data_IF_310396597342
#
_entry.id   IF_310396597342
#
_cell.length_a   1.000
_cell.length_b   1.000
_cell.length_c   1.000
_cell.angle_alpha   90.00
_cell.angle_beta   90.00
_cell.angle_gamma   90.00
#
_symmetry.space_group_name_H-M   'P 1'
#
loop_
_entity.id
_entity.type
_entity.pdbx_description
1 polymer ?
#
# COMPACT_ATOMS: atom_id res chain seq x y z
N UNK A 1 -61.06 -29.26 8.40
CA UNK A 1 -60.44 -28.40 8.31
C UNK A 1 -58.94 -28.68 8.84
N UNK A 2 -58.33 -29.45 7.95
CA UNK A 2 -56.60 -29.60 8.16
C UNK A 2 -55.54 -28.30 8.02
N UNK A 3 -54.97 -27.98 9.29
CA UNK A 3 -53.81 -26.85 9.63
C UNK A 3 -52.92 -26.94 8.55
N UNK A 4 -52.73 -26.34 7.87
CA UNK A 4 -51.20 -26.15 6.77
C UNK A 4 -49.84 -26.23 8.12
N UNK A 5 -49.15 -26.99 8.29
CA UNK A 5 -47.81 -27.06 8.62
C UNK A 5 -47.19 -25.87 8.35
N UNK A 6 -46.92 -24.78 8.68
CA UNK A 6 -45.87 -23.78 8.03
C UNK A 6 -44.72 -23.84 8.47
N UNK A 7 -44.16 -24.39 7.45
CA UNK A 7 -42.61 -24.72 7.29
C UNK A 7 -41.29 -23.53 7.46
N UNK A 8 -41.13 -23.31 8.62
CA UNK A 8 -40.26 -22.22 8.41
C UNK A 8 -39.07 -22.15 7.49
N UNK A 9 -38.88 -20.79 7.30
CA UNK A 9 -38.22 -20.96 6.05
C UNK A 9 -36.58 -21.49 6.94
N UNK A 10 -35.35 -21.97 6.01
CA UNK A 10 -33.61 -22.19 6.75
C UNK A 10 -33.11 -21.11 7.25
N UNK A 11 -32.72 -21.10 8.61
CA UNK A 11 -32.38 -20.11 9.19
C UNK A 11 -30.89 -20.33 8.10
N UNK A 12 -30.99 -18.53 7.77
CA UNK A 12 -29.46 -18.75 6.39
C UNK A 12 -28.66 -18.03 7.45
N UNK A 13 -27.63 -19.16 7.27
CA UNK A 13 -25.97 -19.20 7.94
C UNK A 13 -25.55 -17.67 7.63
N UNK A 14 -25.63 -16.72 9.23
CA UNK A 14 -25.05 -15.66 8.83
C UNK A 14 -24.03 -15.15 7.85
N UNK A 15 -23.39 -14.28 7.09
CA UNK A 15 -22.59 -14.34 6.27
C UNK A 15 -21.49 -14.47 7.16
N UNK A 16 -20.22 -15.22 7.29
CA UNK A 16 -19.11 -14.95 7.93
C UNK A 16 -18.52 -13.12 7.54
N UNK A 17 -18.56 -12.75 8.94
CA UNK A 17 -18.23 -11.28 9.31
C UNK A 17 -16.57 -10.70 8.36
N UNK A 18 -16.39 -9.61 7.59
CA UNK A 18 -15.42 -9.41 6.94
C UNK A 18 -13.95 -9.55 8.07
N UNK A 19 -12.90 -9.62 7.62
CA UNK A 19 -11.82 -9.41 8.31
C UNK A 19 -11.37 -8.04 8.30
N UNK A 20 -11.16 -7.20 9.93
CA UNK A 20 -10.67 -5.88 10.10
C UNK A 20 -10.01 -5.50 9.46
N UNK A 21 -8.94 -5.85 8.86
CA UNK A 21 -8.10 -5.55 7.93
C UNK A 21 -8.71 -5.19 6.45
N UNK A 22 -9.59 -5.40 5.89
CA UNK A 22 -10.80 -4.74 5.19
C UNK A 22 -11.32 -4.07 5.57
N UNK A 23 -11.98 -3.35 6.70
CA UNK A 23 -12.83 -2.44 7.43
C UNK A 23 -11.91 -1.59 8.09
N UNK A 24 -10.83 -1.52 8.12
CA UNK A 24 -10.21 -0.79 8.98
C UNK A 24 -8.80 -0.59 8.45
N UNK A 25 -8.23 1.00 7.72
CA UNK A 25 -6.72 0.99 7.10
C UNK A 25 -5.66 1.02 7.99
N UNK A 26 -6.19 1.09 9.38
CA UNK A 26 -5.04 0.78 10.45
C UNK A 26 -5.55 -0.50 11.24
N UNK A 27 -5.74 -1.46 10.90
CA UNK A 27 -5.80 -2.58 12.05
C UNK A 27 -4.85 -3.24 12.27
N UNK A 28 -4.02 -3.40 11.58
CA UNK A 28 -2.50 -3.99 11.68
C UNK A 28 -1.29 -3.70 12.67
N UNK A 29 -1.72 -1.87 12.71
CA UNK A 29 -0.93 -1.00 13.73
C UNK A 29 -1.63 -1.60 15.26
N UNK A 30 -2.36 -2.01 15.42
CA UNK A 30 -3.16 -2.85 16.46
C UNK A 30 -2.50 -4.11 16.85
N UNK A 31 -1.76 -4.25 16.40
CA UNK A 31 -1.23 -5.90 16.56
C UNK A 31 -0.38 -5.97 17.68
N UNK A 32 -0.96 -6.34 19.25
CA UNK A 32 -0.54 -6.07 20.44
C UNK A 32 1.12 -7.25 20.26
N UNK A 33 0.79 -8.37 19.71
CA UNK A 33 1.96 -9.44 19.83
C UNK A 33 2.92 -9.34 19.29
N UNK A 34 2.60 -8.64 17.47
CA UNK A 34 3.36 -8.96 16.24
C UNK A 34 4.76 -8.34 16.66
N UNK A 35 5.97 -8.56 16.16
CA UNK A 35 7.19 -8.43 16.37
C UNK A 35 7.41 -7.33 15.23
N UNK A 36 7.50 -6.00 15.75
CA UNK A 36 7.95 -5.05 14.91
C UNK A 36 9.51 -4.56 14.57
N UNK A 37 9.94 -4.89 13.18
CA UNK A 37 11.26 -4.36 13.48
C UNK A 37 11.97 -3.48 13.47
N UNK A 38 11.20 -2.12 14.47
CA UNK A 38 12.02 -1.21 15.30
C UNK A 38 11.51 -1.07 16.84
N UNK A 39 11.29 -2.79 16.93
CA UNK A 39 10.30 -2.48 18.51
C UNK A 39 9.62 -2.18 18.88
N UNK A 40 8.46 -1.41 17.88
CA UNK A 40 6.91 -0.96 17.65
C UNK A 40 6.38 -0.50 16.93
N UNK A 41 5.51 -0.46 16.80
CA UNK A 41 4.27 -0.13 15.20
C UNK A 41 4.84 0.94 15.15
N UNK A 42 4.75 1.11 13.75
CA UNK A 42 4.93 2.59 12.95
C UNK A 42 3.84 3.78 12.97
N UNK A 43 4.43 4.89 13.56
CA UNK A 43 3.51 5.79 13.19
C UNK A 43 3.19 6.70 12.08
N UNK A 44 1.76 6.34 11.17
CA UNK A 44 1.51 6.57 9.80
C UNK A 44 0.43 7.51 10.38
N UNK A 45 0.34 8.50 11.19
CA UNK A 45 -1.03 9.90 11.46
C UNK A 45 -0.20 10.67 10.19
N UNK A 46 1.11 11.47 10.08
CA UNK A 46 0.86 12.40 9.15
C UNK A 46 0.55 11.79 7.82
N UNK A 47 1.41 10.74 7.63
CA UNK A 47 0.83 9.86 5.97
C UNK A 47 -0.59 9.63 5.86
N UNK A 48 -1.48 9.71 6.69
CA UNK A 48 -2.79 9.30 7.10
C UNK A 48 -3.73 10.76 6.35
N UNK A 49 -3.12 12.17 7.70
CA UNK A 49 -3.72 13.47 6.93
C UNK A 49 -3.46 13.82 5.65
N UNK A 50 -1.96 13.82 5.21
CA UNK A 50 -1.68 13.95 3.61
C UNK A 50 -2.74 12.99 2.87
N UNK A 51 -3.22 11.98 3.04
CA UNK A 51 -3.83 11.39 2.70
C UNK A 51 -5.13 11.68 2.24
N UNK A 52 -5.45 12.12 3.49
CA UNK A 52 -6.93 12.13 3.86
C UNK A 52 -7.24 14.43 3.15
N UNK A 53 -6.82 15.06 2.98
CA UNK A 53 -6.36 15.91 2.55
C UNK A 53 -5.85 15.77 0.70
N UNK A 54 -5.54 15.56 0.25
CA UNK A 54 -5.04 15.29 -0.95
C UNK A 54 -4.91 13.65 -1.89
N UNK A 55 -6.18 12.94 -0.81
CA UNK A 55 -6.75 12.13 -2.32
C UNK A 55 -7.76 12.77 -3.48
N UNK A 56 -7.67 11.59 -4.64
CA UNK A 56 -8.32 11.46 -5.77
C UNK A 56 -9.60 11.65 -5.33
N UNK A 57 -9.94 10.06 -5.06
CA UNK A 57 -10.95 9.54 -5.15
C UNK A 57 -11.71 9.29 -3.09
N UNK A 58 -12.82 9.54 -3.06
CA UNK A 58 -13.53 9.21 -1.82
C UNK A 58 -14.34 7.81 -2.42
N UNK A 59 -14.45 6.58 -1.65
CA UNK A 59 -15.26 5.38 -1.82
C UNK A 59 -16.17 5.25 -0.80
N UNK A 60 -17.58 4.79 -1.09
CA UNK A 60 -18.71 4.52 -0.32
C UNK A 60 -18.27 3.77 0.63
N UNK A 61 -19.02 3.99 2.25
CA UNK A 61 -18.57 2.85 3.11
C UNK A 61 -18.59 1.12 2.54
N UNK A 62 -17.38 0.60 2.99
CA UNK A 62 -17.97 -0.89 2.97
C UNK A 62 -18.30 -1.44 1.27
N UNK A 63 -17.81 -0.38 0.05
CA UNK A 63 -17.59 -0.69 -1.03
C UNK A 63 -16.29 -1.86 -1.32
N UNK A 64 -15.85 -2.29 -2.55
CA UNK A 64 -15.07 -2.43 -3.17
C UNK A 64 -14.03 -2.12 -2.98
N UNK A 65 -13.93 -0.77 -3.44
CA UNK A 65 -12.48 0.00 -3.48
C UNK A 65 -11.79 0.49 -2.27
N UNK A 66 -12.95 0.68 -0.85
CA UNK A 66 -12.42 0.79 0.27
C UNK A 66 -11.96 -0.88 0.71
N UNK A 67 -12.62 -1.27 0.27
CA UNK A 67 -12.18 -3.10 1.04
C UNK A 67 -10.84 -3.04 0.58
N UNK A 68 -10.18 -2.90 -0.73
CA UNK A 68 -8.93 -2.88 -1.42
C UNK A 68 -8.08 -2.37 -1.10
N UNK A 69 -8.78 -0.72 -0.67
CA UNK A 69 -7.77 -0.11 -0.22
C UNK A 69 -7.35 -0.36 0.97
N UNK A 70 -8.24 -0.77 2.15
CA UNK A 70 -7.95 -1.10 3.72
C UNK A 70 -6.93 -2.12 2.97
N UNK A 71 -6.75 -3.45 2.57
CA UNK A 71 -6.10 -4.25 2.44
C UNK A 71 -5.16 -3.99 2.47
N UNK A 72 -4.77 -3.60 1.43
CA UNK A 72 -2.92 -2.73 0.43
C UNK A 72 -2.39 -2.19 1.37
N UNK A 73 -3.25 -0.93 2.36
CA UNK A 73 -2.97 0.00 3.12
C UNK A 73 -2.09 -0.53 4.68
N UNK A 74 -2.87 -1.96 4.89
CA UNK A 74 -2.62 -3.07 5.90
C UNK A 74 -1.26 -3.58 5.87
N UNK A 75 -1.35 -4.32 4.21
CA UNK A 75 -0.43 -5.46 3.92
C UNK A 75 0.36 -4.38 3.48
N UNK A 76 0.75 -3.39 3.40
CA UNK A 76 2.15 -2.52 2.99
C UNK A 76 3.21 -2.37 4.76
N UNK A 77 1.94 -1.95 5.51
CA UNK A 77 2.56 -1.63 6.88
C UNK A 77 2.99 -3.36 7.35
N UNK A 78 2.39 -4.63 7.24
CA UNK A 78 2.99 -5.79 7.17
C UNK A 78 4.65 -5.84 6.67
N UNK A 79 4.14 -5.84 5.15
CA UNK A 79 5.46 -5.98 4.54
C UNK A 79 6.92 -5.02 4.55
N UNK A 80 6.53 -4.14 5.13
CA UNK A 80 7.54 -3.25 5.91
C UNK A 80 8.15 -3.47 7.18
N UNK A 81 7.32 -3.44 7.75
CA UNK A 81 7.43 -3.04 9.87
C UNK A 81 7.56 -4.48 10.47
N UNK A 82 7.08 -5.63 9.87
CA UNK A 82 6.80 -7.08 10.37
C UNK A 82 8.09 -7.85 10.12
N UNK A 83 9.00 -8.39 10.59
CA UNK A 83 10.11 -9.29 10.06
C UNK A 83 9.95 -10.82 10.43
N UNK A 84 8.58 -10.87 10.32
CA UNK A 84 8.11 -12.71 10.94
C UNK A 84 6.93 -12.46 10.28
N UNK A 85 6.98 -13.84 8.81
CA UNK A 85 5.76 -13.61 8.34
C UNK A 85 4.65 -14.42 8.99
N UNK A 86 4.62 -14.89 9.89
CA UNK A 86 3.53 -15.34 10.66
C UNK A 86 2.86 -14.25 11.26
N UNK A 87 3.73 -12.96 11.57
CA UNK A 87 2.66 -11.92 12.37
C UNK A 87 1.77 -10.97 10.87
N UNK A 88 2.02 -11.34 9.36
CA UNK A 88 1.52 -11.40 8.60
C UNK A 88 -0.56 -11.36 8.50
N UNK A 89 -0.98 -10.81 8.37
CA UNK A 89 -2.63 -11.48 8.63
C UNK A 89 -3.00 -11.16 7.10
N UNK A 90 -2.59 -10.28 6.55
CA UNK A 90 -3.25 -9.83 5.43
C UNK A 90 -3.12 -11.00 4.23
N UNK A 91 -1.99 -12.03 3.86
CA UNK A 91 -1.53 -12.94 3.04
C UNK A 91 -2.10 -14.38 3.92
N UNK A 92 -2.15 -15.28 2.29
CA UNK A 92 -2.07 -16.57 2.59
C UNK A 92 -0.98 -16.76 2.67
N UNK A 93 -0.14 -17.19 3.76
CA UNK A 93 1.28 -17.69 3.69
C UNK A 93 1.58 -18.98 3.23
N UNK A 94 1.17 -19.67 2.67
CA UNK A 94 1.40 -20.64 1.97
C UNK A 94 1.75 -20.61 0.41
N UNK A 95 0.77 -19.73 0.01
CA UNK A 95 0.33 -19.81 -1.33
C UNK A 95 0.94 -18.47 -1.75
N UNK A 96 1.31 -17.32 -1.00
CA UNK A 96 1.73 -15.54 -1.53
C UNK A 96 2.31 -16.04 -2.12
N UNK A 97 2.57 -15.05 -3.13
CA UNK A 97 3.94 -14.38 -4.15
C UNK A 97 3.77 -13.39 -4.73
N UNK A 98 4.49 -13.00 -5.26
CA UNK A 98 4.48 -11.15 -5.53
C UNK A 98 5.18 -11.20 -6.71
N UNK A 99 4.64 -10.37 -8.16
CA UNK A 99 5.62 -10.29 -9.03
C UNK A 99 5.25 -8.93 -9.35
N UNK A 100 6.16 -8.13 -10.52
CA UNK A 100 5.95 -6.83 -10.85
C UNK A 100 6.94 -7.05 -12.40
N UNK A 101 5.58 -5.99 -13.11
CA UNK A 101 6.22 -5.73 -14.55
C UNK A 101 6.96 -7.32 -14.81
N UNK A 102 5.93 -8.86 -15.08
CA UNK A 102 6.08 -9.41 -15.89
C UNK A 102 7.04 -10.24 -15.28
N UNK A 103 7.73 -10.01 -14.69
CA UNK A 103 8.61 -10.78 -13.71
C UNK A 103 8.69 -11.98 -13.14
N UNK A 104 9.31 -12.85 -12.61
CA UNK A 104 9.00 -14.07 -11.59
C UNK A 104 8.16 -13.76 -10.30
N UNK A 105 7.33 -14.46 -10.03
CA UNK A 105 6.94 -14.11 -8.47
C UNK A 105 7.74 -14.99 -7.45
N UNK A 106 7.65 -13.65 -6.64
CA UNK A 106 8.53 -14.35 -5.34
C UNK A 106 7.58 -14.42 -4.25
N UNK A 107 8.07 -15.38 -2.80
CA UNK A 107 7.34 -15.60 -1.81
C UNK A 107 7.70 -14.79 -1.05
N UNK A 108 6.85 -14.25 0.04
CA UNK A 108 6.88 -13.43 0.96
C UNK A 108 8.39 -12.89 2.04
N UNK A 109 9.26 -13.96 1.74
CA UNK A 109 10.68 -14.27 2.46
C UNK A 109 11.35 -13.76 1.52
N UNK A 110 11.40 -13.94 0.32
CA UNK A 110 12.11 -13.01 -0.57
C UNK A 110 11.92 -11.41 -0.13
N UNK A 111 10.41 -11.20 -0.70
CA UNK A 111 10.45 -10.05 -0.09
C UNK A 111 10.61 -9.23 1.00
N UNK A 112 10.73 -9.78 2.40
CA UNK A 112 11.09 -9.79 3.43
C UNK A 112 12.93 -9.18 3.70
N UNK A 113 13.56 -10.21 2.75
CA UNK A 113 15.16 -10.32 2.64
C UNK A 113 15.58 -8.91 2.01
N UNK A 114 14.99 -8.93 0.47
CA UNK A 114 14.81 -7.55 -0.21
C UNK A 114 14.34 -6.11 0.36
N UNK A 115 13.44 -6.12 0.83
CA UNK A 115 12.95 -5.15 0.91
C UNK A 115 11.73 -4.78 -0.18
N UNK A 116 10.83 -3.74 0.18
CA UNK A 116 9.50 -3.43 -0.73
C UNK A 116 10.07 -2.54 -2.17
N UNK A 117 10.97 -1.90 -1.72
CA UNK A 117 11.43 -0.54 -2.96
C UNK A 117 12.48 -1.47 -3.42
N UNK A 118 13.24 -2.27 -3.17
CA UNK A 118 14.42 -3.06 -4.11
C UNK A 118 13.46 -4.61 -4.48
N UNK A 119 12.38 -5.07 -4.25
CA UNK A 119 11.39 -5.84 -4.84
C UNK A 119 10.44 -5.32 -6.02
N UNK A 120 10.63 -3.83 -6.13
CA UNK A 120 9.70 -3.71 -7.03
C UNK A 120 10.49 -2.47 -8.56
N UNK A 121 11.75 -1.80 -8.07
CA UNK A 121 12.81 -0.97 -8.67
C UNK A 121 13.87 -2.00 -8.90
N UNK A 122 13.71 -2.17 -10.21
CA UNK A 122 14.55 -3.22 -11.42
C UNK A 122 15.85 -2.02 -11.30
N UNK A 123 17.53 -2.55 -11.40
CA UNK A 123 18.46 -1.49 -11.85
C UNK A 123 18.29 -0.68 -12.65
N UNK A 124 18.46 0.41 -12.47
CA UNK A 124 18.56 1.45 -14.02
C UNK A 124 19.81 2.64 -13.50
N UNK A 125 19.41 3.81 -14.02
CA UNK A 125 20.73 4.72 -14.32
C UNK A 125 20.24 5.27 -13.09
N UNK A 126 19.52 5.48 -12.06
CA UNK A 126 19.19 6.36 -10.92
C UNK A 126 19.13 5.05 -9.78
N UNK A 127 19.20 4.16 -9.42
CA UNK A 127 18.78 3.42 -8.71
C UNK A 127 19.20 2.04 -8.54
N UNK A 128 19.88 1.00 -7.84
CA UNK A 128 20.15 -0.28 -7.89
C UNK A 128 20.10 -1.13 -6.63
N UNK A 129 19.10 -2.38 -6.47
CA UNK A 129 19.58 -3.41 -5.07
C UNK A 129 20.28 -3.53 -4.84
N UNK A 130 21.65 -3.66 -5.77
CA UNK A 130 22.79 -4.12 -5.68
C UNK A 130 23.40 -3.29 -4.81
N UNK A 131 23.04 -1.90 -4.63
CA UNK A 131 23.83 -1.19 -4.05
C UNK A 131 23.17 -0.04 -2.98
N UNK A 132 21.65 -1.29 -2.50
CA UNK A 132 21.09 -0.78 -1.24
C UNK A 132 20.50 -1.66 -0.59
N UNK A 133 20.44 -1.71 0.55
CA UNK A 133 19.31 -2.51 1.11
C UNK A 133 18.62 -2.19 1.49
N UNK A 134 17.59 -2.90 2.83
CA UNK A 134 16.38 -2.91 3.21
C UNK A 134 16.20 -1.36 3.61
N UNK A 135 17.19 -1.17 5.22
CA UNK A 135 17.74 0.04 5.51
C UNK A 135 17.61 1.40 5.42
N UNK A 136 18.78 1.24 3.80
CA UNK A 136 18.77 2.19 3.37
C UNK A 136 18.22 2.83 1.97
N UNK A 137 17.52 2.11 1.35
CA UNK A 137 16.37 2.43 0.58
C UNK A 137 15.15 3.01 1.35
N UNK A 138 14.81 2.21 2.31
CA UNK A 138 13.54 3.27 3.04
C UNK A 138 14.60 4.92 3.65
N UNK A 139 15.11 4.70 4.23
CA UNK A 139 15.62 5.64 4.10
C UNK A 139 15.67 7.35 2.76
N UNK A 140 16.60 5.97 2.17
CA UNK A 140 16.36 7.19 0.75
C UNK A 140 15.26 7.94 0.37
N UNK A 141 14.03 6.95 0.42
CA UNK A 141 13.08 7.43 -0.40
C UNK A 141 12.59 8.27 1.07
N UNK A 142 12.16 7.59 2.00
CA UNK A 142 11.43 8.07 3.34
C UNK A 142 12.25 9.86 3.55
N UNK A 143 13.33 10.10 3.78
CA UNK A 143 14.39 11.41 3.65
C UNK A 143 13.48 12.68 2.19
N UNK A 144 13.90 11.86 1.13
CA UNK A 144 13.32 12.42 0.41
C UNK A 144 11.86 12.64 -0.16
N UNK A 145 11.19 11.65 0.30
CA UNK A 145 9.25 12.44 0.62
C UNK A 145 9.03 11.60 1.46
N UNK A 146 9.16 12.54 2.64
CA UNK A 146 8.29 12.13 4.03
C UNK A 146 7.08 11.84 4.17
N UNK A 147 6.53 11.84 3.41
CA UNK A 147 5.15 11.28 2.94
C UNK A 147 4.59 10.51 1.58
N UNK A 148 4.81 9.75 1.40
CA UNK A 148 4.00 8.56 0.07
C UNK A 148 2.96 8.13 0.57
N UNK A 149 2.08 8.79 -0.29
CA UNK A 149 0.12 8.56 0.29
C UNK A 149 0.10 6.98 -0.85
N UNK A 150 -0.98 6.28 -0.66
CA UNK A 150 -1.53 5.47 -1.98
C UNK A 150 -2.89 5.40 -1.48
N UNK A 151 -3.24 4.88 -2.97
CA UNK A 151 -4.83 5.14 -3.26
C UNK A 151 -5.34 3.93 -4.71
N UNK A 152 -6.41 3.94 -4.21
CA UNK A 152 -7.09 3.24 -5.34
C UNK A 152 -7.91 4.54 -5.75
N UNK A 153 -7.98 3.83 -7.48
CA UNK A 153 -8.13 4.93 -8.33
C UNK A 153 -9.56 4.22 -8.55
N UNK A 154 -9.19 3.11 -9.38
CA UNK A 154 -10.68 2.30 -9.75
C UNK A 154 -10.38 0.92 -9.76
N UNK A 155 -11.83 0.28 -9.44
CA UNK A 155 -11.82 -1.37 -9.15
C UNK A 155 -12.18 -1.92 -10.11
N UNK A 156 -11.56 -2.78 -11.50
CA UNK A 156 -12.40 -3.12 -12.21
C UNK A 156 -13.01 -4.62 -11.96
N UNK A 157 -12.72 -5.77 -11.25
CA UNK A 157 -13.35 -6.82 -10.68
C UNK A 157 -13.24 -7.30 -9.54
N UNK A 158 -13.82 -8.25 -8.62
CA UNK A 158 -13.87 -8.19 -7.59
C UNK A 158 -13.83 -10.10 -6.92
N UNK A 159 -13.92 -10.46 -6.13
CA UNK A 159 -12.65 -12.15 -5.45
C UNK A 159 -13.65 -12.92 -6.49
N UNK A 160 -12.84 -13.88 -6.49
CA UNK A 160 -11.58 -13.96 -5.93
C UNK A 160 -10.37 -13.34 -7.06
N UNK A 161 -10.45 -12.70 -7.91
CA UNK A 161 -9.31 -12.51 -8.62
C UNK A 161 -9.47 -10.94 -9.13
N UNK A 162 -9.47 -9.96 -8.15
CA UNK A 162 -9.60 -8.39 -7.63
C UNK A 162 -8.34 -7.77 -9.11
N UNK A 163 -9.06 -6.77 -9.85
CA UNK A 163 -8.22 -6.33 -10.47
C UNK A 163 -8.31 -4.72 -10.44
N UNK A 164 -7.48 -3.68 -10.36
CA UNK A 164 -7.57 -2.48 -9.85
C UNK A 164 -6.71 -1.37 -10.09
N UNK A 165 -6.49 -0.51 -10.53
CA UNK A 165 -5.69 1.16 -10.79
C UNK A 165 -5.41 1.51 -9.38
N UNK A 166 -3.94 1.96 -9.30
CA UNK A 166 -3.92 2.55 -7.98
C UNK A 166 -2.99 4.10 -8.37
N UNK A 167 -2.32 4.58 -7.35
CA UNK A 167 -1.63 5.27 -7.24
C UNK A 167 -0.63 5.62 -5.90
N UNK A 168 0.70 6.31 -6.38
CA UNK A 168 1.05 6.17 -4.93
C UNK A 168 1.90 8.04 -5.32
N UNK A 169 1.78 9.06 -4.22
CA UNK A 169 2.30 10.17 -4.16
C UNK A 169 2.91 10.74 -3.04
N UNK A 170 3.84 11.99 -3.39
CA UNK A 170 4.28 12.44 -2.47
C UNK A 170 5.05 13.87 -2.55
N UNK A 171 5.69 14.45 -2.22
CA UNK A 171 6.32 15.83 -2.35
C UNK A 171 7.77 15.58 -2.14
N UNK A 172 8.35 16.02 -3.17
CA UNK A 172 10.11 15.82 -3.01
C UNK A 172 10.26 16.90 -2.36
N UNK A 173 10.64 16.66 -1.03
CA UNK A 173 11.57 18.01 0.29
C UNK A 173 12.76 17.87 0.16
N UNK A 174 13.32 17.05 0.16
CA UNK A 174 14.88 16.58 0.00
C UNK A 174 15.57 16.43 -0.75
N UNK A 175 16.60 16.11 -0.93
CA UNK A 175 17.52 15.92 -2.15
C UNK A 175 17.45 13.90 -2.35
N UNK A 176 17.25 13.62 -3.29
CA UNK A 176 17.30 12.22 -3.90
C UNK A 176 19.29 11.60 -3.58
N UNK A 177 19.47 11.05 -2.80
CA UNK A 177 21.07 10.46 -3.15
C UNK A 177 20.83 8.87 -2.71
N UNK A 178 21.48 8.33 -4.28
CA UNK A 178 21.20 6.57 -4.11
C UNK A 178 22.31 6.49 -5.17
N UNK A 179 22.77 4.95 -5.38
CA UNK A 179 23.38 4.45 -6.56
C UNK A 179 22.68 3.91 -7.32
N UNK A 180 23.61 3.72 -8.45
CA UNK A 180 22.95 3.21 -9.78
C UNK A 180 23.24 2.07 -10.23
N UNK A 181 22.78 1.63 -11.48
CA UNK A 181 23.50 -0.12 -11.90
C UNK A 181 24.67 -0.11 -11.62
N UNK A 182 25.74 0.83 -12.35
CA UNK A 182 27.45 1.41 -12.09
C UNK A 182 27.87 1.12 -11.30
N UNK A 183 26.73 1.71 -10.03
CA UNK A 183 27.32 1.76 -8.65
C UNK A 183 28.15 3.65 -8.48
N UNK A 184 27.49 4.01 -9.64
CA UNK A 184 27.75 5.71 -9.42
C UNK A 184 26.51 5.94 -8.02
N UNK A 185 27.39 6.96 -7.67
CA UNK A 185 26.66 7.60 -6.75
C UNK A 185 25.34 8.97 -7.53
N UNK A 186 24.22 8.96 -7.71
CA UNK A 186 23.31 9.75 -8.12
C UNK A 186 22.76 10.63 -6.93
N UNK A 187 22.80 11.98 -7.73
CA UNK A 187 22.12 12.68 -6.85
C UNK A 187 21.45 13.61 -7.62
N UNK A 188 20.06 14.19 -7.32
CA UNK A 188 18.60 15.21 -7.53
C UNK A 188 18.46 15.97 -6.56
N UNK A 189 18.50 17.29 -7.09
CA UNK A 189 18.31 17.92 -5.77
C UNK A 189 16.61 18.54 -5.80
N UNK A 190 16.71 18.71 -5.07
CA UNK A 190 14.72 18.78 -4.12
C UNK A 190 14.62 20.00 -4.78
N UNK A 191 13.04 20.13 -5.68
CA UNK A 191 12.25 20.78 -6.76
C UNK A 191 11.49 21.43 -6.22
N UNK A 192 10.65 20.39 -4.48
CA UNK A 192 9.48 20.69 -3.78
C UNK A 192 8.18 20.22 -4.82
N UNK A 193 8.49 19.63 -5.66
CA UNK A 193 6.84 19.29 -6.52
C UNK A 193 6.80 17.99 -6.34
N UNK A 194 5.44 17.91 -6.98
CA UNK A 194 4.59 16.59 -6.39
C UNK A 194 5.31 15.22 -7.40
N UNK A 195 5.56 14.13 -6.97
CA UNK A 195 5.84 12.65 -7.38
C UNK A 195 4.68 12.02 -7.42
N UNK A 196 4.03 11.68 -8.32
CA UNK A 196 2.66 10.64 -8.34
C UNK A 196 3.23 9.28 -9.33
N UNK A 197 2.53 8.28 -9.03
CA UNK A 197 3.16 7.08 -10.17
C UNK A 197 1.95 6.53 -9.94
N UNK A 198 1.58 5.70 -11.14
CA UNK A 198 0.55 5.05 -11.28
C UNK A 198 0.84 3.69 -11.80
N UNK A 199 -0.32 2.63 -11.30
CA UNK A 199 -0.33 1.77 -11.94
C UNK A 199 -1.65 0.66 -11.62
N UNK A 200 -1.45 -0.73 -12.18
CA UNK A 200 -2.47 -1.41 -12.06
C UNK A 200 -2.53 -2.93 -11.22
N UNK A 201 -2.73 -3.36 -10.72
CA UNK A 201 -2.78 -4.83 -9.86
C UNK A 201 -3.69 -5.60 -10.16
N UNK A 202 -3.29 -6.86 -10.26
CA UNK A 202 -4.20 -8.08 -10.17
C UNK A 202 -4.04 -8.82 -9.17
N UNK A 203 -4.39 -9.39 -8.14
CA UNK A 203 -4.43 -9.89 -6.75
C UNK A 203 -5.47 -10.71 -6.96
N UNK A 204 -5.20 -12.18 -6.72
CA UNK A 204 -6.16 -13.71 -6.81
C UNK A 204 -6.00 -13.40 -4.64
N UNK A 205 -6.97 -13.79 -4.18
CA UNK A 205 -7.59 -13.86 -3.03
C UNK A 205 -7.95 -15.15 -2.49
N UNK A 206 -8.02 -15.64 -1.26
CA UNK A 206 -9.17 -16.72 -0.46
C UNK A 206 -9.85 -16.73 -0.44
N UNK A 207 -11.14 -17.33 0.57
CA UNK A 207 -12.28 -16.79 1.27
C UNK A 207 -12.11 -16.26 2.21
N UNK A 208 -10.94 -15.71 2.87
CA UNK A 208 -10.42 -14.87 3.86
C UNK A 208 -10.13 -13.50 3.41
N UNK A 209 -10.11 -13.66 1.42
CA UNK A 209 -9.73 -12.35 1.15
C UNK A 209 -8.01 -11.49 1.54
N UNK A 210 -7.21 -12.83 1.81
CA UNK A 210 -5.97 -13.35 2.37
C UNK A 210 -5.53 -12.97 0.53
N UNK A 211 -4.38 -12.12 0.22
CA UNK A 211 -3.32 -12.58 -0.72
C UNK A 211 -2.82 -13.46 -1.13
N UNK A 212 -2.99 -14.27 -2.26
CA UNK A 212 -2.41 -15.56 -3.12
C UNK A 212 -1.51 -14.98 -4.05
N UNK A 213 -1.97 -14.50 -4.91
CA UNK A 213 -0.79 -14.11 -6.13
C UNK A 213 -0.99 -12.96 -6.65
N UNK A 214 0.08 -11.94 -6.62
CA UNK A 214 -0.10 -10.31 -6.39
C UNK A 214 0.99 -10.16 -7.66
N UNK A 215 0.05 -9.39 -8.61
CA UNK A 215 0.84 -9.56 -9.77
C UNK A 215 0.54 -7.30 -10.11
N UNK A 216 1.93 -6.80 -10.06
CA UNK A 216 1.63 -5.65 -10.41
C UNK A 216 2.52 -4.89 -11.84
N UNK A 217 1.96 -4.29 -12.34
CA UNK A 217 2.33 -3.18 -12.98
C UNK A 217 2.27 -1.74 -13.10
N UNK A 218 3.29 -0.95 -13.48
CA UNK A 218 3.67 0.46 -13.33
C UNK A 218 5.42 0.65 -14.21
N UNK A 219 5.40 2.13 -14.21
CA UNK A 219 6.37 2.10 -14.85
C UNK A 219 7.43 2.80 -13.94
N UNK A 220 8.33 1.72 -13.44
CA UNK A 220 9.43 2.33 -12.34
C UNK A 220 10.23 3.67 -12.58
N UNK A 221 10.32 4.13 -13.68
CA UNK A 221 11.03 4.86 -14.33
C UNK A 221 10.78 6.13 -14.37
N UNK A 222 9.11 6.31 -14.29
CA UNK A 222 8.11 7.67 -14.40
C UNK A 222 8.64 8.04 -12.90
N UNK A 223 8.56 7.51 -11.96
CA UNK A 223 9.13 8.13 -10.38
C UNK A 223 10.58 8.91 -10.81
N UNK A 224 11.55 8.31 -11.08
CA UNK A 224 12.73 8.69 -11.52
C UNK A 224 12.93 10.13 -12.51
N UNK A 225 11.92 9.77 -13.50
CA UNK A 225 11.47 10.97 -14.25
C UNK A 225 11.43 12.00 -13.63
N UNK A 226 10.49 11.94 -12.82
CA UNK A 226 9.72 12.75 -11.55
C UNK A 226 10.65 13.42 -10.68
N UNK A 227 11.80 12.63 -10.14
CA UNK A 227 12.58 12.64 -9.06
C UNK A 227 13.77 14.21 -9.94
N UNK A 228 14.01 13.62 -11.08
CA UNK A 228 15.31 14.12 -12.12
C UNK A 228 14.51 14.81 -13.56
N UNK A 229 13.72 15.50 -13.58
CA UNK A 229 12.95 16.15 -14.55
C UNK A 229 13.51 16.97 -15.83
N UNK A 230 14.94 17.52 -15.20
CA UNK A 230 15.84 17.99 -15.86
C UNK A 230 17.25 16.74 -16.04
N UNK A 231 17.11 15.99 -15.99
CA UNK A 231 18.36 14.44 -15.46
C UNK A 231 19.63 14.85 -14.21
N UNK A 232 19.68 13.81 -13.97
CA UNK A 232 20.77 13.93 -12.85
C UNK A 232 21.80 14.80 -12.61
N UNK A 233 21.93 15.40 -11.66
CA UNK A 233 22.82 16.39 -11.60
C UNK A 233 24.23 16.44 -10.84
N UNK A 234 24.59 15.15 -10.44
CA UNK A 234 25.89 14.56 -9.98
C UNK A 234 25.96 13.39 -10.37
N UNK A 235 26.72 12.34 -10.64
CA UNK A 235 27.47 11.30 -11.01
C UNK A 235 28.72 11.32 -10.74
N UNK A 236 28.87 10.47 -9.10
CA UNK A 236 30.02 10.36 -8.67
C UNK A 236 30.42 8.87 -8.11
N UNK A 237 31.68 8.67 -8.65
CA UNK A 237 32.53 7.35 -8.53
C UNK A 237 32.02 7.09 -6.94
N UNK A 238 31.64 5.72 -6.96
CA UNK A 238 31.74 5.43 -5.15
C UNK A 238 33.45 5.41 -4.66
N UNK A 239 33.32 5.76 -3.35
CA UNK A 239 34.66 5.70 -2.27
C UNK A 239 34.97 4.26 -2.45
N UNK A 240 36.38 3.68 -2.82
CA UNK A 240 36.94 2.64 -2.69
C UNK A 240 36.58 2.16 -1.25
N UNK A 241 36.55 0.59 -0.96
CA UNK A 241 36.65 0.12 0.36
C UNK A 241 35.52 0.73 1.27
N UNK A 242 34.25 0.89 0.83
CA UNK A 242 33.07 1.02 2.03
C UNK A 242 31.94 0.30 1.10
N UNK A 243 30.97 -0.37 2.22
CA UNK A 243 29.77 -1.53 2.05
C UNK A 243 28.42 -0.23 1.42
N UNK A 244 28.36 -0.65 0.25
CA UNK A 244 26.93 -0.17 -0.47
C UNK A 244 25.94 1.04 0.77
N UNK A 245 25.76 0.36 1.91
CA UNK A 245 24.97 1.03 3.34
C UNK A 245 25.72 2.07 3.53
N UNK A 246 26.61 1.82 4.02
CA UNK A 246 27.38 2.54 4.41
C UNK A 246 28.22 4.06 3.43
N UNK A 247 28.38 3.28 2.50
CA UNK A 247 28.48 4.42 1.38
C UNK A 247 27.08 5.68 1.23
N UNK A 248 25.90 4.82 1.63
CA UNK A 248 24.65 5.88 1.28
C UNK A 248 24.78 6.63 2.76
N UNK A 249 24.98 6.11 3.74
CA UNK A 249 24.77 6.58 5.02
C UNK A 249 25.47 8.10 5.02
N UNK A 250 27.09 7.71 4.60
CA UNK A 250 27.66 8.81 4.44
C UNK A 250 27.41 9.97 3.60
N UNK A 251 27.29 9.68 2.26
CA UNK A 251 26.68 10.09 1.20
C UNK A 251 25.19 11.20 1.53
N UNK A 252 24.31 10.72 2.68
CA UNK A 252 23.46 11.13 3.07
C UNK A 252 23.73 12.07 4.33
N UNK A 253 24.91 12.19 5.22
CA UNK A 253 25.32 12.74 6.49
C UNK A 253 25.19 14.56 5.81
N UNK A 254 25.39 14.79 4.77
CA UNK A 254 25.52 15.92 4.17
C UNK A 254 24.10 16.70 3.28
N UNK A 255 23.21 15.60 3.42
CA UNK A 255 21.93 15.95 3.24
C UNK A 255 21.30 17.13 4.29
N UNK A 256 21.40 18.83 4.18
CA UNK A 256 20.82 19.20 5.29
C UNK A 256 19.30 18.93 5.18
N UNK A 257 18.86 18.46 5.67
CA UNK A 257 16.95 18.30 6.28
C UNK A 257 17.00 19.91 7.09
N UNK A 258 15.82 20.64 6.97
CA UNK A 258 15.68 21.29 8.21
C UNK A 258 15.38 21.06 9.53
N UNK A 259 15.52 21.68 10.35
CA UNK A 259 15.02 21.68 11.42
C UNK A 259 13.50 21.02 12.02
N UNK A 260 12.82 21.42 11.05
CA UNK A 260 11.45 21.21 11.76
C UNK A 260 11.07 19.42 11.45
N UNK A 261 12.32 18.77 10.79
CA UNK A 261 12.24 17.44 10.34
C UNK A 261 13.86 16.84 10.88
N UNK A 262 14.60 17.36 12.03
CA UNK A 262 15.27 16.64 13.39
C UNK A 262 14.31 15.51 13.73
N UNK A 263 13.60 14.47 13.06
CA UNK A 263 12.93 13.35 13.95
C UNK A 263 13.70 12.60 14.70
N UNK A 264 13.09 12.63 15.86
CA UNK A 264 13.59 11.26 17.11
C UNK A 264 12.84 10.44 15.70
N UNK A 265 13.21 9.95 14.94
CA UNK A 265 13.11 8.55 13.67
C UNK A 265 11.45 8.00 14.31
N UNK A 266 10.46 8.96 13.83
CA UNK A 266 9.51 9.06 14.12
C UNK A 266 8.18 8.16 13.47
N UNK A 267 8.82 7.45 12.64
CA UNK A 267 8.14 6.05 11.69
C UNK A 267 7.65 5.54 13.43
N UNK A 268 8.02 5.26 14.32
CA UNK A 268 7.61 4.12 15.27
C UNK A 268 7.02 5.28 16.30
N UNK A 269 5.91 5.09 16.82
CA UNK A 269 5.16 5.15 17.68
C UNK A 269 5.66 5.05 18.95
N UNK A 270 5.93 6.79 19.80
CA UNK A 270 6.09 6.53 20.99
C UNK A 270 5.13 5.62 22.17
N UNK A 271 5.69 4.80 23.10
CA UNK A 271 4.86 3.79 24.17
C UNK A 271 3.47 4.45 24.31
N UNK A 272 3.19 5.87 24.30
CA UNK A 272 1.80 6.29 24.81
C UNK A 272 1.29 6.80 23.07
N UNK A 273 1.95 6.97 22.37
CA UNK A 273 1.13 6.95 20.85
C UNK A 273 0.61 5.68 21.05
N UNK A 274 1.14 4.76 20.71
CA UNK A 274 0.57 2.78 20.58
C UNK A 274 -0.25 2.47 21.52
N UNK A 275 0.05 3.33 22.71
CA UNK A 275 -1.18 2.77 23.49
C UNK A 275 -2.46 3.58 23.27
N UNK A 276 -2.15 4.88 23.11
CA UNK A 276 -3.53 5.63 22.34
C UNK A 276 -4.09 4.76 20.65
N UNK A 277 -3.03 4.34 19.76
CA UNK A 277 -3.66 3.99 18.63
C UNK A 277 -4.52 2.68 19.10
N UNK A 278 -3.76 1.65 19.97
CA UNK A 278 -5.09 0.92 20.65
C UNK A 278 -5.88 1.03 21.05
N UNK A 279 -6.31 2.35 21.82
CA UNK A 279 -7.62 2.28 22.36
C UNK A 279 -8.54 3.01 21.43
N UNK A 280 -7.84 3.60 20.25
CA UNK A 280 -8.78 4.22 19.04
C UNK A 280 -9.51 2.96 18.37
N UNK A 281 -8.30 2.00 18.12
CA UNK A 281 -9.00 0.84 17.00
C UNK A 281 -9.70 0.15 17.59
N UNK A 282 -9.85 -0.06 19.57
CA UNK A 282 -10.46 -1.23 19.84
C UNK A 282 -11.89 -0.30 20.37
N UNK A 283 -11.61 1.21 20.16
CA UNK A 283 -13.24 1.65 20.36
C UNK A 283 -13.57 2.34 19.13
N UNK A 284 -13.29 1.93 18.04
CA UNK A 284 -13.52 1.56 16.37
C UNK A 284 -13.98 0.40 16.69
N UNK A 285 -13.60 -0.14 16.97
CA UNK A 285 -13.90 -1.81 17.18
C UNK A 285 -15.22 -2.12 17.71
N UNK A 286 -15.25 -1.63 18.46
CA UNK A 286 -16.83 -1.73 19.88
C UNK A 286 -18.20 -1.25 19.92
N UNK A 287 -17.48 0.11 18.56
CA UNK A 287 -18.52 0.74 18.34
C UNK A 287 -19.39 0.16 17.19
N UNK A 288 -18.71 -0.38 16.43
CA UNK A 288 -19.67 -1.17 15.65
C UNK A 288 -19.75 -0.47 14.50
N UNK A 289 -18.93 0.87 13.60
CA UNK A 289 -18.92 2.25 12.90
C UNK A 289 -19.00 2.02 11.64
N UNK A 290 -19.84 1.66 10.53
CA UNK A 290 -19.78 1.61 9.29
C UNK A 290 -19.78 3.56 9.67
N UNK A 291 -19.32 3.78 8.34
CA UNK A 291 -19.13 5.22 9.02
C UNK A 291 -21.02 5.28 8.41
N UNK A 292 -21.53 6.27 9.13
CA UNK A 292 -22.63 6.94 9.11
C UNK A 292 -22.28 8.61 9.01
N UNK A 293 -22.61 8.96 7.79
CA UNK A 293 -23.67 9.96 7.50
C UNK A 293 -24.09 10.45 6.11
N UNK A 294 -24.96 9.80 5.55
CA UNK A 294 -25.47 10.42 4.66
C UNK A 294 -26.83 11.28 4.68
N UNK A 295 -27.10 12.58 3.62
CA UNK A 295 -27.55 13.10 4.32
C UNK A 295 -28.93 12.64 3.45
N UNK A 296 -30.32 13.14 4.11
CA UNK A 296 -31.89 12.88 3.74
C UNK A 296 -31.84 13.24 2.23
N UNK A 297 -32.09 12.12 1.40
CA UNK A 297 -32.52 11.86 -0.19
C UNK A 297 -32.12 10.86 -0.59
N UNK A 298 -31.52 9.49 -0.08
CA UNK A 298 -31.81 8.65 -0.86
C UNK A 298 -32.89 7.59 -1.25
N UNK A 299 -33.02 7.18 -2.33
CA UNK A 299 -33.92 6.17 -2.58
C UNK A 299 -33.80 4.59 -2.55
N UNK A 300 -34.79 4.49 -1.89
CA UNK A 300 -34.33 2.37 -1.71
C UNK A 300 -34.40 1.77 -2.37
N UNK A 301 -33.29 1.20 -2.70
CA UNK A 301 -33.00 0.27 -3.88
C UNK A 301 -33.27 -1.54 -3.26
N UNK A 302 -34.56 -1.26 -2.84
CA UNK A 302 -35.32 -3.02 -2.65
C UNK A 302 -36.33 -3.74 -3.45
N UNK A 303 -36.70 -2.38 -4.82
CA UNK A 303 -37.81 -2.85 -5.47
C UNK A 303 -37.49 -3.17 -6.56
N UNK A 304 -36.92 -3.67 -7.36
CA UNK A 304 -36.70 -3.59 -8.65
C UNK A 304 -36.66 -5.43 -9.07
N UNK A 305 -37.90 -6.04 -8.88
CA UNK A 305 -38.24 -7.15 -9.51
C UNK A 305 -38.87 -6.70 -11.03
N UNK A 306 -38.29 -7.30 -11.62
CA UNK A 306 -38.60 -7.53 -12.93
C UNK A 306 -38.31 -6.70 -14.43
N UNK A 307 -37.90 -6.41 -14.87
CA UNK A 307 -38.00 -6.58 -16.43
C UNK A 307 -36.17 -6.71 -17.51
N UNK A 308 -36.73 -8.01 -18.40
CA UNK A 308 -35.77 -8.60 -19.79
C UNK A 308 -35.57 -7.52 -20.31
N UNK A 309 -34.60 -6.93 -20.04
CA UNK A 309 -34.40 -5.39 -21.48
C UNK A 309 -32.57 -6.47 -22.48
N UNK A 310 -32.95 -6.80 -23.61
CA UNK A 310 -31.99 -7.10 -23.86
C UNK A 310 -30.36 -6.16 -24.30
N UNK A 311 -29.65 -6.77 -24.54
CA UNK A 311 -27.72 -6.84 -25.28
C UNK A 311 -28.12 -6.41 -26.43
N UNK A 312 -27.87 -5.02 -26.85
CA UNK A 312 -28.10 -4.25 -27.95
C UNK A 312 -26.43 -4.61 -28.37
N UNK A 313 -25.71 -5.64 -29.00
CA UNK A 313 -24.57 -5.45 -29.28
C UNK A 313 -24.51 -6.81 -30.03
N UNK A 314 -25.24 -7.08 -31.02
CA UNK A 314 -25.05 -8.03 -32.43
C UNK A 314 -25.80 -7.85 -33.49
N UNK A 315 -25.63 -7.19 -34.71
CA UNK A 315 -26.15 -8.04 -35.84
C UNK A 315 -25.00 -7.19 -36.75
N UNK A 316 -23.92 -8.08 -37.45
CA UNK A 316 -24.36 -8.59 -38.88
C UNK A 316 -23.97 -8.07 -39.76
N UNK A 317 -22.82 -8.35 -40.84
CA UNK A 317 -22.61 -7.72 -41.90
C UNK A 317 -21.69 -8.66 -42.75
N UNK A 318 -22.55 -9.02 -43.42
CA UNK A 318 -22.02 -9.67 -44.62
C UNK A 318 -22.34 -8.74 -45.38
N UNK A 319 -20.94 -8.71 -46.51
CA UNK A 319 -20.87 -8.95 -48.32
C UNK A 319 -19.50 -9.23 -48.19
#
# INVERSE_FOLDING_TARGET
MAAADVQQPPVEEAAPALPDYLTNPNAVLGDKEAKWRYGRAPDYTKTRKVYAETKQKTHEAGSLPELVENLVKNWEVEASFKPDISDWRTIDTANYSFAINGGEAEGAEAMLKVGTYNAIIAPNEYYSPEYSDFASSHKTFKRMMPTFAWEVLEVYSGPPTVSFRWRHWGIMKNDYVGFNNKGEKVTAKAHGGPIDIQGVTVATVNDKVQLREVRTWFDPMDMFRQIAPHGVVSKENKPAHVSPADALDEAQAGVKVPEEQELPDATVQSKEEFERTIVEIDKKRAEGQRAQDVPDGHVDVSSAQGDVGACPFMSGATR
#
